data_IF_176614491446
#
_entry.id   IF_176614491446
#
_cell.length_a   1.000
_cell.length_b   1.000
_cell.length_c   1.000
_cell.angle_alpha   90.00
_cell.angle_beta   90.00
_cell.angle_gamma   90.00
#
_symmetry.space_group_name_H-M   'P 1'
#
loop_
_entity.id
_entity.type
_entity.pdbx_description
1 polymer ?
#
# COMPACT_ATOMS: atom_id res chain seq x y z
N UNK A 1 -7.63 3.04 -12.25
CA UNK A 1 -9.14 2.97 -11.82
C UNK A 1 -8.88 3.34 -10.25
N UNK A 2 -8.07 4.16 -9.36
CA UNK A 2 -7.38 5.22 -8.20
C UNK A 2 -7.65 6.24 -8.80
N UNK A 3 -6.88 6.73 -9.91
CA UNK A 3 -6.59 7.94 -10.68
C UNK A 3 -8.47 8.27 -11.26
N UNK A 4 -8.67 7.65 -11.92
CA UNK A 4 -10.06 7.65 -12.59
C UNK A 4 -11.23 8.10 -11.09
N UNK A 5 -10.92 7.11 -10.13
CA UNK A 5 -11.57 7.44 -8.88
C UNK A 5 -11.22 8.84 -7.99
N UNK A 6 -10.63 9.89 -8.43
CA UNK A 6 -10.06 10.93 -7.81
C UNK A 6 -8.70 10.83 -6.64
N UNK A 7 -7.99 9.55 -6.95
CA UNK A 7 -7.36 9.41 -6.02
C UNK A 7 -6.00 9.85 -6.88
N UNK A 8 -4.88 10.94 -6.28
CA UNK A 8 -3.44 11.32 -6.52
C UNK A 8 -2.57 10.49 -5.57
N UNK A 9 -1.64 10.10 -6.11
CA UNK A 9 0.02 9.58 -5.64
C UNK A 9 0.14 10.82 -5.03
N UNK A 10 0.68 10.03 -3.27
CA UNK A 10 1.48 11.31 -2.75
C UNK A 10 2.43 10.88 -3.00
N UNK A 11 3.38 12.16 -2.40
CA UNK A 11 4.61 12.39 -2.16
C UNK A 11 5.55 11.21 -1.24
N UNK A 12 6.86 10.83 -1.75
CA UNK A 12 8.15 9.85 -0.93
C UNK A 12 7.73 9.92 0.29
N UNK A 13 7.90 11.76 0.86
CA UNK A 13 7.83 12.31 2.13
C UNK A 13 6.88 12.52 2.89
N UNK A 14 5.93 11.89 2.10
CA UNK A 14 4.37 12.69 2.69
C UNK A 14 4.27 11.42 4.04
N UNK A 15 3.89 11.75 5.16
CA UNK A 15 3.16 10.78 6.02
C UNK A 15 2.00 9.93 5.64
N UNK A 16 1.55 9.00 5.67
CA UNK A 16 0.65 8.21 5.47
C UNK A 16 -0.35 8.82 6.49
N UNK A 17 -1.92 8.93 5.55
CA UNK A 17 -3.66 9.46 6.01
C UNK A 17 -4.09 8.48 6.35
N UNK A 18 -5.11 8.31 7.49
CA UNK A 18 -6.09 7.84 7.21
C UNK A 18 -7.41 7.72 5.67
N UNK A 19 -7.41 6.91 5.52
CA UNK A 19 -7.95 6.74 3.98
C UNK A 19 -6.90 6.27 2.62
N UNK A 20 -5.87 6.44 2.81
CA UNK A 20 -4.64 6.07 1.95
C UNK A 20 -4.35 4.78 1.95
N UNK A 21 -4.49 4.83 0.42
CA UNK A 21 -4.35 3.29 -0.28
C UNK A 21 -2.90 3.23 -0.71
N UNK A 22 -2.27 1.94 -0.27
CA UNK A 22 -0.91 1.88 -0.83
C UNK A 22 -1.20 0.34 -1.71
N UNK A 23 -1.12 0.97 -3.44
CA UNK A 23 -0.52 -0.18 -3.98
C UNK A 23 1.01 -0.93 -4.31
N UNK A 24 1.55 -2.20 -3.63
CA UNK A 24 2.75 -2.95 -3.99
C UNK A 24 3.02 -3.43 -4.81
N UNK A 25 4.01 -3.40 -5.71
CA UNK A 25 3.75 -4.37 -7.00
C UNK A 25 4.39 -5.57 -6.37
N UNK A 26 4.28 -6.63 -7.21
CA UNK A 26 5.02 -8.06 -6.85
C UNK A 26 6.40 -7.88 -6.86
N UNK A 27 7.37 -9.60 -6.17
CA UNK A 27 8.73 -9.27 -5.83
C UNK A 27 8.68 -10.90 -6.34
N UNK A 28 10.05 -11.21 -6.80
CA UNK A 28 10.16 -12.09 -7.53
C UNK A 28 10.59 -13.84 -6.66
N UNK A 29 9.37 -14.63 -6.55
CA UNK A 29 8.71 -15.74 -5.90
C UNK A 29 8.03 -15.46 -4.91
N UNK A 30 7.07 -13.66 -5.18
CA UNK A 30 5.87 -13.68 -4.32
C UNK A 30 4.59 -14.00 -5.27
N UNK A 31 3.17 -13.16 -4.47
CA UNK A 31 2.50 -13.18 -5.44
C UNK A 31 2.59 -12.11 -6.91
N UNK A 32 2.47 -12.59 -8.00
CA UNK A 32 2.33 -12.11 -9.43
C UNK A 32 1.34 -10.80 -9.32
N UNK A 33 -0.03 -10.93 -8.49
CA UNK A 33 -0.79 -9.63 -8.64
C UNK A 33 -0.30 -8.26 -7.53
N UNK A 34 1.08 -8.90 -6.88
CA UNK A 34 1.24 -7.97 -5.74
C UNK A 34 0.23 -7.64 -4.41
N UNK A 35 -0.15 -6.75 -3.91
CA UNK A 35 -0.47 -6.17 -3.12
C UNK A 35 -0.77 -4.93 -2.79
N UNK A 36 -2.18 -4.87 -1.75
CA UNK A 36 -2.90 -3.64 -1.61
C UNK A 36 -3.64 -3.34 -0.21
N UNK A 37 -3.46 -2.26 0.39
CA UNK A 37 -3.82 -2.21 1.54
C UNK A 37 -4.18 -0.65 2.09
N UNK A 38 -4.80 -0.48 2.77
CA UNK A 38 -5.78 0.75 3.49
C UNK A 38 -5.40 0.93 4.81
N UNK A 39 -4.76 2.87 5.14
CA UNK A 39 -4.38 2.82 6.35
C UNK A 39 -5.45 3.27 7.03
N UNK A 40 -5.93 2.81 8.29
CA UNK A 40 -6.68 3.88 9.07
C UNK A 40 -6.16 4.83 10.07
N UNK A 41 -5.37 5.36 9.90
CA UNK A 41 -5.12 6.55 11.21
C UNK A 41 -3.73 5.88 11.86
N UNK A 42 -3.95 4.80 12.17
CA UNK A 42 -2.99 3.83 12.80
C UNK A 42 -2.36 2.89 12.08
N UNK A 43 -2.89 1.85 11.50
CA UNK A 43 -2.82 0.70 11.15
C UNK A 43 -2.88 0.42 9.50
N UNK A 44 -2.57 -0.57 9.28
CA UNK A 44 -2.73 -0.66 7.78
C UNK A 44 -3.39 -1.97 7.73
N UNK A 45 -4.73 -2.21 6.38
CA UNK A 45 -5.69 -3.10 6.71
C UNK A 45 -5.97 -3.61 4.96
N UNK A 46 -6.08 -4.70 5.00
CA UNK A 46 -6.55 -5.68 3.65
C UNK A 46 -7.62 -6.34 3.71
N UNK A 47 -7.50 -7.71 3.41
CA UNK A 47 -8.57 -8.56 3.75
C UNK A 47 -7.90 -8.82 5.41
N UNK A 48 -7.14 -8.27 6.12
CA UNK A 48 -7.12 -8.82 7.40
C UNK A 48 -5.85 -7.40 8.02
N UNK A 49 -5.98 -7.50 9.20
CA UNK A 49 -5.17 -6.34 10.03
C UNK A 49 -3.79 -6.49 9.75
N UNK A 50 -2.84 -5.81 9.57
CA UNK A 50 -1.47 -6.16 9.31
C UNK A 50 -0.53 -5.51 10.16
N UNK A 51 0.93 -6.05 10.44
CA UNK A 51 1.43 -5.20 11.44
C UNK A 51 2.02 -3.89 10.71
N UNK A 52 2.81 -3.58 9.51
CA UNK A 52 2.59 -2.43 8.57
C UNK A 52 2.15 -2.44 7.38
N UNK A 53 2.87 -1.39 6.64
CA UNK A 53 1.89 -1.85 5.21
C UNK A 53 3.13 -2.79 4.16
N UNK A 54 3.48 -3.33 4.46
CA UNK A 54 4.10 -4.88 3.79
C UNK A 54 3.10 -5.96 4.11
N UNK A 55 2.13 -6.62 3.31
CA UNK A 55 1.52 -7.73 4.06
C UNK A 55 1.76 -9.27 4.35
N UNK A 56 3.18 -9.18 4.32
CA UNK A 56 4.25 -10.43 4.99
C UNK A 56 5.57 -10.37 4.78
N UNK A 57 6.24 -11.73 5.44
CA UNK A 57 7.71 -11.64 5.24
C UNK A 57 8.78 -11.47 4.23
N UNK A 58 8.07 -12.33 2.96
CA UNK A 58 8.27 -11.84 1.60
C UNK A 58 8.21 -10.21 1.08
N UNK A 59 7.18 -9.54 1.44
CA UNK A 59 7.26 -8.22 0.91
C UNK A 59 8.12 -7.47 1.69
N UNK A 60 8.49 -7.51 3.39
CA UNK A 60 9.35 -6.97 4.02
C UNK A 60 10.44 -6.87 3.38
N UNK A 61 11.04 -8.13 3.29
CA UNK A 61 12.31 -8.49 3.03
C UNK A 61 12.97 -7.97 1.49
N UNK A 62 11.83 -8.50 0.75
CA UNK A 62 12.03 -7.56 -0.90
C UNK A 62 12.36 -6.28 -0.99
N UNK A 63 11.18 -5.52 -0.45
CA UNK A 63 11.02 -3.74 -0.54
C UNK A 63 10.45 -3.83 -1.87
N UNK A 64 9.70 -4.19 -3.06
CA UNK A 64 9.19 -3.78 -3.61
C UNK A 64 8.67 -2.35 -3.85
N UNK A 65 8.50 -1.77 -5.26
CA UNK A 65 8.07 -0.28 -5.64
C UNK A 65 6.58 -0.28 -5.14
N UNK A 66 6.45 0.80 -4.18
CA UNK A 66 5.15 0.74 -4.22
C UNK A 66 4.70 2.36 -4.62
N UNK A 67 3.50 2.61 -4.45
CA UNK A 67 2.74 4.00 -4.43
C UNK A 67 1.60 3.95 -3.52
N UNK A 68 1.23 4.94 -2.37
CA UNK A 68 0.44 5.69 -1.51
C UNK A 68 -0.35 7.04 -2.66
N UNK A 69 -1.83 6.09 -2.79
CA UNK A 69 -2.60 7.04 -3.11
C UNK A 69 -3.71 7.63 -2.36
N UNK A 70 -3.41 9.29 -2.08
CA UNK A 70 -4.99 9.70 -0.99
C UNK A 70 -6.42 10.35 -2.05
N UNK A 71 -7.09 10.21 -1.52
CA UNK A 71 -8.58 10.62 -2.44
C UNK A 71 -8.37 12.08 -1.52
N UNK A 72 -8.73 13.82 -2.47
CA UNK A 72 -9.20 14.59 -2.20
C UNK A 72 -10.50 14.86 -1.86
#
# INVERSE_FOLDING_TARGET
>A
MLRSAGFTAIGTYEMPREGDVIIIQPYAGGNPSGHMAIYDGAEWYSDFKQRDMWAGPGYRAARPSYTIYRKN
#
